data_IF_728498889922
#
_entry.id   IF_728498889922
#
_cell.length_a   1.000
_cell.length_b   1.000
_cell.length_c   1.000
_cell.angle_alpha   90.00
_cell.angle_beta   90.00
_cell.angle_gamma   90.00
#
_symmetry.space_group_name_H-M   'P 1'
#
loop_
_entity.id
_entity.type
_entity.pdbx_description
1 polymer ?
#
# COMPACT_ATOMS: atom_id res chain seq x y z
N UNK A 1 6.90 -6.73 -0.49
CA UNK A 1 7.42 -6.47 -1.69
C UNK A 1 8.83 -5.53 -1.40
N UNK A 2 9.69 -5.62 -2.68
CA UNK A 2 10.95 -5.39 -2.31
C UNK A 2 11.29 -3.71 -1.90
N UNK A 3 10.67 -3.10 -3.14
CA UNK A 3 10.66 -1.61 -3.01
C UNK A 3 10.40 -1.20 -1.79
N UNK A 4 9.17 -2.24 -0.59
CA UNK A 4 8.80 -1.63 0.58
C UNK A 4 9.84 -1.74 1.53
N UNK A 5 10.36 -2.93 1.57
CA UNK A 5 11.67 -2.97 2.28
C UNK A 5 13.20 -2.29 2.19
N UNK A 6 13.62 -1.84 1.09
CA UNK A 6 14.35 -0.68 0.66
C UNK A 6 13.69 0.73 1.23
N UNK A 7 12.67 1.17 0.86
CA UNK A 7 11.90 2.04 1.93
C UNK A 7 12.31 2.54 3.40
N UNK A 8 11.46 1.01 4.08
CA UNK A 8 11.58 0.96 5.21
C UNK A 8 13.68 0.91 5.54
N UNK A 9 14.34 0.46 5.22
CA UNK A 9 15.34 0.23 5.73
C UNK A 9 16.67 1.87 5.30
N UNK A 10 15.49 2.64 4.05
CA UNK A 10 16.20 3.82 4.16
C UNK A 10 15.86 5.14 5.23
N UNK A 11 14.64 4.65 5.63
CA UNK A 11 14.16 5.47 6.44
C UNK A 11 14.39 5.06 7.84
N UNK A 12 15.00 3.79 8.13
CA UNK A 12 15.73 3.50 9.37
C UNK A 12 14.67 3.36 10.28
N UNK A 13 13.47 3.19 9.94
CA UNK A 13 12.17 2.80 10.93
C UNK A 13 11.03 2.07 10.15
N UNK A 14 9.95 2.08 10.49
CA UNK A 14 8.72 1.75 10.05
C UNK A 14 7.74 3.15 9.55
N UNK A 15 7.17 2.52 8.23
CA UNK A 15 6.42 3.54 7.75
C UNK A 15 4.85 2.84 8.23
N UNK A 16 3.73 4.09 7.98
CA UNK A 16 2.51 3.89 8.36
C UNK A 16 1.65 3.86 6.69
N UNK A 17 1.18 2.56 6.48
CA UNK A 17 0.72 2.16 5.59
C UNK A 17 -0.76 2.08 5.19
N UNK A 18 -1.01 2.97 4.22
CA UNK A 18 -2.75 3.03 4.05
C UNK A 18 -2.90 2.43 2.13
N UNK A 19 -4.12 2.49 1.94
CA UNK A 19 -4.34 2.40 0.33
C UNK A 19 -3.53 3.39 -0.66
N UNK A 20 -3.59 3.61 -1.76
CA UNK A 20 -3.30 4.13 -2.59
C UNK A 20 -4.59 5.34 -3.37
N UNK A 21 -5.69 5.97 -2.19
CA UNK A 21 -6.78 6.27 -2.87
C UNK A 21 -6.97 7.74 -1.81
N UNK A 22 -7.63 8.92 -2.55
CA UNK A 22 -8.71 9.34 -2.09
C UNK A 22 -9.75 8.94 -0.92
N UNK A 23 -10.25 9.40 0.10
CA UNK A 23 -11.45 8.64 0.83
C UNK A 23 -12.87 7.96 -0.03
N UNK A 24 -12.70 6.53 0.46
CA UNK A 24 -14.49 6.10 -0.85
C UNK A 24 -14.18 5.96 -1.82
N UNK A 25 -13.11 5.89 -2.50
CA UNK A 25 -12.59 5.67 -4.21
C UNK A 25 -11.59 4.33 -3.67
N UNK A 26 -11.70 3.74 -5.46
CA UNK A 26 -10.91 2.63 -5.02
C UNK A 26 -9.45 2.79 -5.06
N UNK A 27 -8.55 1.41 -4.96
CA UNK A 27 -6.75 1.86 -4.52
C UNK A 27 -6.64 2.25 -6.16
N UNK A 28 -5.67 2.67 -6.06
CA UNK A 28 -4.72 3.11 -7.00
C UNK A 28 -4.39 1.47 -8.15
N UNK A 29 -3.95 1.20 -9.09
CA UNK A 29 -3.32 -0.18 -9.73
C UNK A 29 -2.66 0.52 -10.76
N UNK A 30 -1.82 0.88 -10.88
CA UNK A 30 -0.73 1.79 -11.54
C UNK A 30 -0.62 3.35 -11.38
N UNK A 31 0.69 3.74 -11.56
CA UNK A 31 1.60 4.97 -11.54
C UNK A 31 0.72 5.60 -11.87
N UNK A 32 0.11 5.61 -13.32
CA UNK A 32 -0.85 6.64 -14.31
C UNK A 32 -2.14 6.81 -13.19
N UNK A 33 -2.96 5.85 -11.88
CA UNK A 33 -4.17 6.08 -11.25
C UNK A 33 -3.94 6.53 -10.35
N UNK A 34 -2.55 6.43 -9.42
CA UNK A 34 -2.25 7.53 -8.19
C UNK A 34 -1.64 9.24 -8.67
N UNK A 35 -1.47 8.68 -9.91
CA UNK A 35 -1.16 10.50 -10.45
C UNK A 35 -2.29 11.42 -11.10
N UNK A 36 -3.25 10.44 -11.24
CA UNK A 36 -4.74 10.86 -11.13
C UNK A 36 -5.59 11.47 -10.43
N UNK A 37 -5.16 10.52 -9.36
CA UNK A 37 -5.65 10.94 -7.91
C UNK A 37 -4.73 12.14 -7.07
N UNK A 38 -3.17 12.20 -7.32
CA UNK A 38 -2.86 12.91 -6.37
C UNK A 38 -1.96 14.01 -7.00
N UNK A 39 -1.99 13.78 -8.30
CA UNK A 39 -1.21 14.37 -9.33
C UNK A 39 0.27 15.25 -8.60
N UNK A 40 0.78 16.32 -8.35
CA UNK A 40 2.16 16.47 -7.57
C UNK A 40 2.00 17.12 -5.77
N UNK A 41 0.91 16.28 -5.27
CA UNK A 41 0.74 16.39 -4.11
C UNK A 41 1.62 15.54 -2.67
N UNK A 42 1.97 14.55 -3.91
CA UNK A 42 2.76 13.24 -3.11
C UNK A 42 4.21 12.70 -4.16
N UNK A 43 5.11 12.31 -3.27
CA UNK A 43 6.26 11.03 -4.16
C UNK A 43 5.75 10.10 -4.66
N UNK A 44 6.10 9.74 -5.72
CA UNK A 44 5.89 8.60 -6.50
C UNK A 44 6.95 7.23 -6.31
N UNK A 45 6.87 6.54 -6.24
CA UNK A 45 8.14 5.45 -6.03
C UNK A 45 7.42 4.28 -7.50
N UNK A 46 8.49 3.96 -8.44
CA UNK A 46 7.92 3.35 -9.46
C UNK A 46 7.85 1.89 -9.15
N UNK A 47 7.14 1.14 -9.47
CA UNK A 47 7.33 -0.04 -8.92
C UNK A 47 6.18 -1.02 -9.45
N UNK A 48 6.20 -2.47 -9.74
CA UNK A 48 5.30 -3.38 -10.39
C UNK A 48 4.65 -3.87 -9.50
N UNK A 49 3.01 -3.84 -9.37
CA UNK A 49 2.31 -4.55 -8.23
C UNK A 49 2.96 -5.88 -7.98
N UNK A 50 2.58 -6.39 -6.78
CA UNK A 50 2.60 -7.89 -6.46
C UNK A 50 1.51 -8.76 -7.03
N UNK A 51 1.66 -10.10 -6.93
CA UNK A 51 0.79 -10.87 -7.37
C UNK A 51 -0.75 -11.00 -6.58
N UNK A 52 -1.04 -10.89 -5.57
CA UNK A 52 -2.09 -10.12 -4.91
C UNK A 52 -3.41 -9.32 -5.23
N UNK A 53 -4.75 -9.80 -5.91
CA UNK A 53 -5.64 -8.51 -6.59
C UNK A 53 -6.38 -7.98 -5.16
N UNK A 54 -6.45 -9.16 -4.03
CA UNK A 54 -7.14 -8.70 -2.62
C UNK A 54 -6.52 -8.03 -1.94
N UNK A 55 -7.25 -7.03 -1.15
CA UNK A 55 -6.68 -6.29 0.11
C UNK A 55 -5.80 -7.39 0.98
N UNK A 56 -4.75 -6.96 2.24
CA UNK A 56 -4.08 -7.55 2.90
C UNK A 56 -5.52 -8.23 3.60
N UNK A 57 -5.21 -9.48 4.12
CA UNK A 57 -6.24 -9.73 5.15
C UNK A 57 -5.70 -9.42 6.65
N UNK A 58 -6.72 -9.07 7.57
CA UNK A 58 -6.25 -9.07 9.40
C UNK A 58 -6.53 -9.84 9.98
N UNK A 59 -5.55 -10.04 10.28
CA UNK A 59 -5.89 -11.24 11.71
C UNK A 59 -5.50 -11.18 13.17
N UNK A 60 -5.96 -11.76 13.86
CA UNK A 60 -6.20 -11.41 15.26
C UNK A 60 -4.57 -12.69 15.90
N UNK A 61 -3.78 -11.42 16.39
CA UNK A 61 -2.54 -12.10 16.20
C UNK A 61 -2.58 -13.50 17.57
N UNK A 62 -3.24 -13.07 18.70
CA UNK A 62 -3.06 -14.06 19.90
C UNK A 62 -4.67 -15.11 19.21
N UNK A 63 -5.62 -14.95 19.03
CA UNK A 63 -6.44 -16.36 18.08
C UNK A 63 -6.75 -16.59 17.07
N UNK A 64 -5.93 -15.89 16.07
CA UNK A 64 -5.49 -16.22 14.43
C UNK A 64 -7.05 -15.67 14.29
N UNK A 65 -8.37 -15.64 14.72
CA UNK A 65 -9.38 -15.51 14.62
C UNK A 65 -8.93 -14.02 12.94
N UNK A 66 -9.94 -14.20 11.85
CA UNK A 66 -9.38 -12.78 10.81
C UNK A 66 -10.85 -12.03 10.76
N UNK A 67 -10.08 -10.78 11.07
CA UNK A 67 -11.07 -9.30 11.15
C UNK A 67 -11.33 -9.12 10.12
N UNK A 68 -10.43 -9.30 8.63
CA UNK A 68 -10.44 -8.54 7.40
C UNK A 68 -9.66 -10.08 6.61
N UNK A 69 -11.32 -10.41 6.02
CA UNK A 69 -10.65 -11.47 4.65
C UNK A 69 -9.98 -10.68 3.90
#
# INVERSE_FOLDING_TARGET
>A
HPLCVALCNAFNGFIVSTSANPAGLPPARSLQDANHYFAQQVNYLNGDLGLSQEPSRILDAETGAVVRA
#
